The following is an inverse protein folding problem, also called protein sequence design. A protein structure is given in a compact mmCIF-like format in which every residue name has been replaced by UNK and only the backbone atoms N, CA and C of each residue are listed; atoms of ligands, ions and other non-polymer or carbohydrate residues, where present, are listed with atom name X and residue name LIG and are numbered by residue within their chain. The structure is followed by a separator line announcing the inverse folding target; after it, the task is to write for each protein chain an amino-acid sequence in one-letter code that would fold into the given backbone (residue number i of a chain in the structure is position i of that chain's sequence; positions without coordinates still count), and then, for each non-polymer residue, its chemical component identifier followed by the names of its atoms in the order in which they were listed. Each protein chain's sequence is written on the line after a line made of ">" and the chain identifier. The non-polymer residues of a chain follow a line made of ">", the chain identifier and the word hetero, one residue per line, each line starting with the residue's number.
data_IF_726560176292
#
_entry.id   IF_726560176292
#
_cell.length_a   1.000
_cell.length_b   1.000
_cell.length_c   1.000
_cell.angle_alpha   90.00
_cell.angle_beta   90.00
_cell.angle_gamma   90.00
#
_symmetry.space_group_name_H-M   'P 1'
#
loop_
_entity.id
_entity.type
_entity.pdbx_description
1 polymer ?
#
# COMPACT_ATOMS: atom_id res chain seq x y z
N UNK A 1 8.95 -32.41 -4.46
CA UNK A 1 10.13 -32.14 -4.57
C UNK A 1 9.88 -31.00 -5.79
N UNK A 2 8.97 -31.16 -6.72
CA UNK A 2 9.22 -29.87 -8.04
C UNK A 2 8.48 -28.56 -7.60
N UNK A 3 8.23 -28.59 -7.04
CA UNK A 3 7.79 -27.38 -6.42
C UNK A 3 9.05 -26.69 -4.95
N UNK A 4 9.75 -27.18 -4.55
CA UNK A 4 11.17 -26.97 -3.78
C UNK A 4 11.71 -26.50 -4.72
N UNK A 5 12.38 -27.47 -6.05
CA UNK A 5 13.48 -27.00 -6.83
C UNK A 5 12.92 -25.14 -7.72
N UNK A 6 11.66 -25.52 -7.85
CA UNK A 6 11.48 -24.41 -8.40
C UNK A 6 11.13 -22.97 -7.45
N UNK A 7 10.70 -23.10 -5.92
CA UNK A 7 11.39 -22.06 -5.30
C UNK A 7 12.70 -21.56 -5.16
N UNK A 8 13.48 -23.10 -5.49
CA UNK A 8 15.22 -22.98 -4.96
C UNK A 8 15.56 -21.98 -6.24
N UNK A 9 15.06 -22.30 -7.00
CA UNK A 9 15.61 -21.30 -8.67
C UNK A 9 15.18 -20.27 -8.72
N UNK A 10 13.99 -20.22 -8.00
CA UNK A 10 13.49 -18.35 -7.83
C UNK A 10 14.25 -17.42 -6.96
N UNK A 11 14.59 -18.29 -5.81
CA UNK A 11 15.47 -17.74 -5.06
C UNK A 11 16.80 -17.00 -5.58
N UNK A 12 17.28 -17.63 -6.25
CA UNK A 12 18.77 -17.23 -7.36
C UNK A 12 18.41 -16.05 -8.12
N UNK A 13 17.33 -15.95 -8.78
CA UNK A 13 17.26 -14.45 -9.33
C UNK A 13 17.20 -13.41 -8.69
N UNK A 14 17.74 -11.96 -9.51
CA UNK A 14 17.08 -10.93 -9.44
C UNK A 14 15.88 -10.65 -9.06
N UNK A 15 15.95 -9.56 -7.69
CA UNK A 15 14.62 -9.25 -7.55
C UNK A 15 14.56 -7.69 -7.53
N UNK A 16 13.10 -6.93 -7.48
CA UNK A 16 13.75 -5.70 -7.37
C UNK A 16 12.13 -5.14 -6.87
N UNK A 17 12.08 -5.85 -5.59
CA UNK A 17 11.32 -5.66 -4.14
C UNK A 17 11.39 -3.96 -4.26
N UNK A 18 9.64 -3.66 -4.03
CA UNK A 18 9.23 -2.29 -3.25
C UNK A 18 8.36 -1.98 -3.19
N UNK A 19 7.79 -1.08 -2.08
CA UNK A 19 6.81 -1.28 -1.64
C UNK A 19 5.52 -0.57 -2.46
N UNK A 20 4.42 -0.68 -1.86
CA UNK A 20 3.14 -0.29 -2.88
C UNK A 20 2.87 1.12 -2.69
N UNK A 21 3.68 1.90 -1.76
CA UNK A 21 3.73 3.21 -1.31
C UNK A 21 4.91 3.47 -0.59
N UNK A 22 5.09 4.98 -0.37
CA UNK A 22 5.61 6.04 0.73
C UNK A 22 5.33 6.01 1.86
N UNK A 23 5.88 5.88 2.71
CA UNK A 23 5.01 6.14 3.84
C UNK A 23 4.94 7.83 4.38
N UNK A 24 6.05 8.59 3.80
CA UNK A 24 5.46 10.24 3.42
C UNK A 24 4.27 10.59 2.78
N UNK A 25 3.78 9.11 1.83
CA UNK A 25 2.31 10.41 1.39
C UNK A 25 1.56 10.36 2.20
N UNK A 26 0.68 10.79 1.72
CA UNK A 26 -1.17 11.44 2.60
C UNK A 26 -2.00 10.20 2.60
N UNK A 27 -2.32 10.01 3.61
CA UNK A 27 -2.93 8.60 3.95
C UNK A 27 -4.09 8.30 2.29
N UNK A 28 -5.00 9.54 1.70
CA UNK A 28 -5.73 9.25 0.62
C UNK A 28 -4.21 8.48 -0.67
N UNK A 29 -3.40 8.85 -0.39
CA UNK A 29 -2.39 8.49 -1.20
C UNK A 29 -2.11 7.11 -1.20
N UNK A 30 -1.89 6.30 0.11
CA UNK A 30 -1.58 5.24 0.24
C UNK A 30 -2.90 4.71 0.19
N UNK A 31 -4.18 4.89 0.41
CA UNK A 31 -5.11 3.92 0.35
C UNK A 31 -5.51 3.95 -1.20
N UNK A 32 -5.42 4.99 -1.92
CA UNK A 32 -5.55 4.80 -3.62
C UNK A 32 -4.48 4.30 -4.10
N UNK A 33 -3.23 3.59 -3.63
CA UNK A 33 -2.13 2.76 -4.43
C UNK A 33 -2.45 1.77 -4.01
N UNK A 34 -3.24 1.08 -2.79
CA UNK A 34 -3.18 -0.26 -2.93
C UNK A 34 -4.51 -0.50 -3.47
N UNK A 35 -5.66 0.37 -3.71
CA UNK A 35 -6.61 -0.13 -4.66
C UNK A 35 -6.12 -0.10 -6.13
N UNK A 36 -5.21 0.95 -6.55
CA UNK A 36 -4.81 0.87 -8.28
C UNK A 36 -3.63 -0.34 -8.13
N UNK A 37 -2.92 -0.49 -7.55
CA UNK A 37 -1.91 -1.39 -7.84
C UNK A 37 -2.05 -2.93 -6.89
N UNK A 38 -2.66 -3.01 -5.96
CA UNK A 38 -3.07 -4.41 -5.42
C UNK A 38 -4.50 -5.09 -5.88
N UNK A 39 -5.69 -4.44 -5.96
CA UNK A 39 -6.92 -4.68 -6.02
C UNK A 39 -7.15 -4.35 -7.45
N UNK A 40 -6.75 -3.20 -8.52
CA UNK A 40 -6.85 -2.72 -9.60
C UNK A 40 -8.21 -2.25 -9.81
N UNK A 41 -8.42 -1.32 -8.82
CA UNK A 41 -9.70 -0.57 -8.84
C UNK A 41 -9.15 0.40 -9.75
N UNK A 42 -10.14 2.12 -10.01
CA UNK A 42 -9.58 3.08 -10.48
C UNK A 42 -9.35 4.22 -9.75
N UNK A 43 -9.54 3.81 -8.33
CA UNK A 43 -9.44 4.91 -7.80
C UNK A 43 -10.37 4.57 -6.03
N UNK A 44 -10.17 5.68 -5.15
CA UNK A 44 -10.84 5.71 -4.12
C UNK A 44 -12.25 6.58 -3.98
N UNK A 45 -13.06 7.10 -3.37
CA UNK A 45 -14.09 7.82 -2.89
C UNK A 45 -13.98 7.56 -1.49
N UNK A 46 -14.03 8.58 -0.84
CA UNK A 46 -14.70 8.95 0.75
C UNK A 46 -15.29 9.09 1.20
N UNK A 47 -15.89 8.75 2.12
CA UNK A 47 -17.19 9.50 2.84
C UNK A 47 -17.17 10.66 3.45
N UNK A 48 -18.05 11.61 3.56
CA UNK A 48 -17.93 12.86 4.63
C UNK A 48 -17.54 12.60 6.19
N UNK A 49 -17.84 11.23 6.55
CA UNK A 49 -16.84 10.85 8.01
C UNK A 49 -16.08 10.31 8.17
N UNK A 50 -15.31 9.70 6.71
CA UNK A 50 -13.97 9.48 6.44
C UNK A 50 -13.05 10.11 6.27
N UNK A 51 -13.46 11.13 5.76
CA UNK A 51 -12.49 12.56 5.81
C UNK A 51 -12.50 13.17 7.06
N UNK A 52 -13.22 13.78 7.73
CA UNK A 52 -13.07 14.02 8.73
C UNK A 52 -11.71 13.16 9.71
N UNK A 53 -11.85 11.93 9.86
CA UNK A 53 -10.96 11.16 10.70
C UNK A 53 -10.16 11.11 9.75
N UNK A 54 -9.67 11.53 8.66
CA UNK A 54 -8.36 11.42 7.90
C UNK A 54 -7.98 12.89 8.37
N UNK A 55 -8.70 14.10 8.50
CA UNK A 55 -7.95 15.25 9.09
C UNK A 55 -7.31 15.25 10.15
N UNK A 56 -8.56 14.31 11.15
CA UNK A 56 -7.73 14.00 12.97
C UNK A 56 -6.49 13.39 13.26
N UNK A 57 -6.28 12.36 12.22
CA UNK A 57 -5.09 11.92 12.15
C UNK A 57 -4.15 12.52 11.71
N UNK A 58 -4.35 13.02 10.89
CA UNK A 58 -3.23 14.06 10.37
C UNK A 58 -2.90 14.99 11.51
N UNK A 59 -4.11 15.84 12.28
CA UNK A 59 -3.94 16.63 13.35
C UNK A 59 -3.03 15.99 14.51
N UNK A 60 -2.87 15.00 14.65
CA UNK A 60 -2.44 13.77 15.52
C UNK A 60 -1.24 13.29 15.12
N UNK A 61 -0.39 14.00 14.11
CA UNK A 61 0.80 13.43 13.50
C UNK A 61 0.95 11.96 13.28
N UNK A 62 -0.45 11.32 13.14
CA UNK A 62 -0.24 10.07 13.15
C UNK A 62 -0.29 9.60 11.31
N UNK A 63 -0.21 10.76 10.36
CA UNK A 63 -0.67 10.17 9.09
C UNK A 63 0.57 9.63 8.55
N UNK A 64 1.78 9.38 9.02
CA UNK A 64 2.77 8.81 8.84
C UNK A 64 2.96 7.33 9.07
N UNK A 65 2.03 6.57 9.50
CA UNK A 65 1.73 5.10 9.79
C UNK A 65 1.61 4.66 8.68
N UNK A 66 1.72 3.59 8.09
CA UNK A 66 1.64 2.82 7.13
C UNK A 66 -0.53 2.40 7.45
N UNK A 67 -0.39 2.29 6.33
CA UNK A 67 -2.36 1.85 5.70
C UNK A 67 -2.11 0.61 5.96
#
# INVERSE_FOLDING_TARGET
>A
IALAEKVLAATEKPNNFNFTYEVEQSIPEKIEAIVKRVYGGDGVVFTGPAQKQLEEIEALGLDKMPV
#
